data_IF_569122431378
#
_entry.id   IF_569122431378
#
_cell.length_a   1.000
_cell.length_b   1.000
_cell.length_c   1.000
_cell.angle_alpha   90.00
_cell.angle_beta   90.00
_cell.angle_gamma   90.00
#
_symmetry.space_group_name_H-M   'P 1'
#
loop_
_entity.id
_entity.type
_entity.pdbx_description
1 polymer ?
#
# COMPACT_ATOMS: atom_id res chain seq x y z
N UNK A 1 16.31 1.86 15.24
CA UNK A 1 15.04 2.75 14.89
C UNK A 1 13.85 1.91 14.29
N UNK A 2 12.99 2.09 14.56
CA UNK A 2 11.73 1.56 14.51
C UNK A 2 10.88 0.87 12.80
N UNK A 3 11.20 -0.20 12.24
CA UNK A 3 10.83 -0.42 11.11
C UNK A 3 9.37 -0.12 10.38
N UNK A 4 9.49 0.48 9.42
CA UNK A 4 8.23 1.38 8.89
C UNK A 4 7.90 0.72 7.85
N UNK A 5 6.25 0.73 7.64
CA UNK A 5 5.74 -0.12 6.40
C UNK A 5 4.98 1.27 5.88
N UNK A 6 4.69 1.80 4.69
CA UNK A 6 3.87 2.96 3.91
C UNK A 6 2.95 1.58 3.04
N UNK A 7 1.59 1.92 3.43
CA UNK A 7 0.29 1.01 2.25
C UNK A 7 -0.20 2.72 1.94
N UNK A 8 0.26 2.40 0.47
CA UNK A 8 -0.14 3.12 -0.67
C UNK A 8 -1.89 2.14 -1.54
N UNK A 9 -2.85 3.63 -1.03
CA UNK A 9 -3.80 2.84 -2.02
C UNK A 9 -5.07 3.95 -2.10
N UNK A 10 -6.14 3.53 -2.55
CA UNK A 10 -7.55 3.49 -1.99
C UNK A 10 -8.45 3.89 -1.00
N UNK A 11 -9.54 3.51 -1.08
CA UNK A 11 -10.43 4.27 0.09
C UNK A 11 -10.23 2.49 1.15
N UNK A 12 -10.02 1.20 0.19
CA UNK A 12 -9.66 0.35 1.11
C UNK A 12 -8.42 0.17 1.86
N UNK A 13 -7.47 1.23 1.51
CA UNK A 13 -6.39 1.36 1.73
C UNK A 13 -6.53 2.44 3.33
N UNK A 14 -7.63 3.05 2.84
CA UNK A 14 -7.75 4.14 4.12
C UNK A 14 -8.40 3.75 5.35
N UNK A 15 -9.76 2.76 5.12
CA UNK A 15 -10.27 1.43 6.21
C UNK A 15 -9.20 1.01 6.52
N UNK A 16 -7.90 0.53 6.14
CA UNK A 16 -7.48 -0.62 6.21
C UNK A 16 -7.20 -0.99 7.79
N UNK A 17 -7.30 0.34 8.95
CA UNK A 17 -7.13 0.20 10.29
C UNK A 17 -8.55 0.29 11.15
N UNK A 18 -9.41 -0.18 9.82
CA UNK A 18 -10.97 -0.28 10.47
C UNK A 18 -10.60 -2.00 11.47
N UNK A 19 -12.13 -1.41 12.13
CA UNK A 19 -11.81 -3.31 13.08
C UNK A 19 -12.41 -4.48 12.17
N UNK A 20 -11.22 -5.36 12.44
CA UNK A 20 -10.41 -6.73 11.56
C UNK A 20 -10.13 -5.98 9.93
N UNK A 21 -9.24 -4.88 9.77
CA UNK A 21 -9.19 -4.70 9.07
C UNK A 21 -7.56 -5.10 8.36
N UNK A 22 -6.96 -5.42 7.33
CA UNK A 22 -6.01 -5.90 7.02
C UNK A 22 -4.51 -5.12 7.14
N UNK A 23 -4.62 -3.90 7.19
CA UNK A 23 -3.64 -2.85 7.88
C UNK A 23 -3.22 -3.54 9.54
N UNK A 24 -4.49 -3.47 10.57
CA UNK A 24 -4.61 -3.91 11.91
C UNK A 24 -4.04 -5.25 11.94
N UNK A 25 -4.34 -5.88 11.03
CA UNK A 25 -4.02 -7.50 11.10
C UNK A 25 -2.47 -7.48 10.92
N UNK A 26 -1.75 -6.59 9.57
CA UNK A 26 -0.71 -6.77 9.30
C UNK A 26 -0.12 -6.06 10.43
N UNK A 27 -0.01 -4.68 11.10
CA UNK A 27 0.75 -4.46 12.03
C UNK A 27 0.60 -5.07 13.04
N UNK A 28 -0.51 -5.94 13.47
CA UNK A 28 -0.19 -6.66 14.74
C UNK A 28 0.77 -7.85 14.45
N UNK A 29 0.79 -8.52 12.95
CA UNK A 29 1.31 -9.35 13.15
C UNK A 29 3.45 -8.72 12.75
N UNK A 30 3.64 -8.00 11.94
CA UNK A 30 4.65 -7.27 12.24
C UNK A 30 5.48 -6.95 13.75
N UNK A 31 4.48 -6.48 14.37
CA UNK A 31 4.74 -6.05 15.63
C UNK A 31 5.46 -7.27 16.67
N UNK A 32 4.97 -8.71 15.87
CA UNK A 32 5.28 -10.04 16.94
C UNK A 32 6.64 -10.05 16.18
N UNK A 33 6.94 -10.42 15.18
CA UNK A 33 8.12 -10.93 14.10
C UNK A 33 9.26 -9.50 14.45
N UNK A 34 9.36 -8.96 14.81
CA UNK A 34 9.77 -7.36 15.07
C UNK A 34 10.81 -7.71 16.53
N UNK A 35 10.17 -8.20 17.32
CA UNK A 35 10.21 -8.62 18.64
C UNK A 35 11.40 -9.67 18.67
N UNK A 36 11.25 -10.78 17.98
CA UNK A 36 12.06 -11.88 17.57
C UNK A 36 13.23 -11.46 17.28
N UNK A 37 13.50 -10.11 16.34
CA UNK A 37 14.75 -9.57 15.78
C UNK A 37 15.26 -8.93 16.79
N UNK A 38 15.15 -8.21 18.31
CA UNK A 38 15.42 -7.28 18.65
C UNK A 38 16.92 -7.14 18.68
N UNK A 39 17.60 -8.49 18.73
CA UNK A 39 19.45 -7.85 18.23
C UNK A 39 20.04 -8.78 17.37
N UNK A 40 20.66 -8.49 16.51
CA UNK A 40 21.68 -7.37 16.44
C UNK A 40 21.43 -6.49 15.59
N UNK A 41 22.01 -5.19 15.46
CA UNK A 41 21.99 -3.86 14.80
C UNK A 41 22.47 -3.91 13.19
N UNK A 42 21.87 -3.37 12.38
CA UNK A 42 22.36 -2.09 11.20
C UNK A 42 21.79 -0.98 10.71
N UNK A 43 22.13 0.20 11.05
CA UNK A 43 21.62 1.27 10.57
C UNK A 43 20.98 1.11 9.36
N UNK A 44 19.98 0.97 9.35
CA UNK A 44 18.56 0.99 7.86
C UNK A 44 18.64 2.82 7.99
N UNK A 45 18.84 4.05 7.22
CA UNK A 45 18.28 4.89 7.13
C UNK A 45 16.77 5.49 7.68
N UNK A 46 16.09 6.42 7.37
CA UNK A 46 14.82 6.41 7.40
C UNK A 46 13.73 6.19 6.51
N UNK A 47 14.57 5.21 5.64
CA UNK A 47 13.38 4.20 4.53
C UNK A 47 12.51 3.50 5.07
N UNK A 48 11.45 3.41 4.57
CA UNK A 48 10.44 2.09 4.65
C UNK A 48 11.03 1.00 4.57
N UNK A 49 11.06 -0.65 5.73
CA UNK A 49 11.14 -1.68 4.78
C UNK A 49 10.67 -2.04 3.90
N UNK A 50 9.35 -1.87 3.46
CA UNK A 50 8.27 -2.35 2.51
C UNK A 50 7.86 -0.71 2.24
N UNK A 51 6.57 -0.84 1.55
CA UNK A 51 5.51 0.07 0.36
C UNK A 51 4.92 -0.81 -0.16
N UNK A 52 3.34 -0.74 -0.03
CA UNK A 52 2.34 -1.37 -0.23
C UNK A 52 1.78 -0.48 -1.49
N UNK A 53 1.58 -1.01 -2.75
CA UNK A 53 0.80 -0.30 -3.78
C UNK A 53 -0.47 -0.70 -4.26
N UNK A 54 -1.48 -0.15 -3.63
CA UNK A 54 -3.33 -1.29 -3.95
C UNK A 54 -4.69 -0.40 -4.35
N UNK A 55 -3.98 0.13 -5.85
CA UNK A 55 -4.88 0.77 -6.49
C UNK A 55 -5.19 -0.19 -7.69
N UNK A 56 -6.65 0.10 -8.14
CA UNK A 56 -6.92 -0.05 -9.49
C UNK A 56 -8.51 -0.90 -9.78
N UNK A 57 -8.69 -0.85 -7.83
CA UNK A 57 -10.40 -1.45 -8.31
C UNK A 57 -11.50 -0.19 -8.70
N UNK A 58 -11.15 1.14 -8.59
CA UNK A 58 -12.03 2.57 -8.80
C UNK A 58 -11.57 2.52 -10.79
N UNK A 59 -10.26 2.40 -11.11
CA UNK A 59 -9.65 2.29 -12.25
C UNK A 59 -10.86 1.06 -13.66
N UNK A 60 -10.94 -0.03 -12.77
CA UNK A 60 -11.36 -0.80 -13.77
C UNK A 60 -13.14 -0.83 -13.27
N UNK A 61 -13.99 0.17 -13.11
CA UNK A 61 -15.12 0.84 -13.39
C UNK A 61 -15.99 0.48 -14.55
N UNK A 62 -17.00 -0.67 -14.71
CA UNK A 62 -17.80 0.08 -15.58
C UNK A 62 -17.62 1.63 -16.50
N UNK A 63 -17.36 2.02 -17.65
CA UNK A 63 -17.52 3.66 -18.04
C UNK A 63 -19.50 4.02 -18.01
N UNK A 64 -19.96 3.05 -18.84
CA UNK A 64 -21.35 3.24 -19.18
C UNK A 64 -22.02 3.07 -17.15
N UNK A 65 -21.88 3.53 -16.08
CA UNK A 65 -22.44 3.30 -14.87
C UNK A 65 -22.24 4.46 -13.93
N UNK A 66 -23.06 4.27 -12.79
CA UNK A 66 -22.73 5.34 -11.99
C UNK A 66 -21.77 5.76 -11.45
N UNK A 67 -20.64 4.84 -11.19
CA UNK A 67 -19.42 5.60 -10.89
C UNK A 67 -18.24 5.63 -12.01
N UNK A 68 -18.51 5.42 -13.41
CA UNK A 68 -17.66 5.78 -14.37
C UNK A 68 -16.90 6.25 -14.76
N UNK A 69 -16.80 7.60 -14.22
CA UNK A 69 -16.48 8.51 -14.07
C UNK A 69 -14.73 8.85 -13.52
N UNK A 70 -14.58 7.21 -12.55
CA UNK A 70 -13.41 6.73 -12.29
C UNK A 70 -12.15 5.71 -12.98
N UNK A 71 -12.81 5.74 -14.20
CA UNK A 71 -12.80 4.75 -15.28
C UNK A 71 -11.23 5.11 -16.12
N UNK A 72 -10.04 4.25 -15.77
CA UNK A 72 -8.57 4.38 -16.68
C UNK A 72 -8.89 3.10 -17.21
N UNK A 73 -8.38 3.76 -18.66
CA UNK A 73 -8.29 3.32 -19.56
C UNK A 73 -6.90 2.25 -19.44
N UNK A 74 -6.99 0.89 -20.13
CA UNK A 74 -6.04 0.09 -19.82
C UNK A 74 -4.82 0.37 -19.85
N UNK A 75 -3.64 1.16 -21.43
CA UNK A 75 -2.88 2.38 -21.76
C UNK A 75 -2.55 3.47 -20.20
N UNK A 76 -3.67 4.08 -19.72
CA UNK A 76 -3.13 5.01 -18.80
C UNK A 76 -2.93 4.08 -17.58
N UNK A 77 -3.81 3.53 -17.26
CA UNK A 77 -4.03 2.56 -16.35
C UNK A 77 -2.53 1.72 -15.65
N UNK A 78 -1.53 1.25 -16.67
CA UNK A 78 -0.15 0.74 -16.77
C UNK A 78 0.79 2.04 -16.86
N UNK A 79 0.63 3.07 -17.22
CA UNK A 79 1.83 4.03 -17.73
C UNK A 79 1.56 4.86 -16.12
N UNK A 80 0.39 4.63 -15.35
CA UNK A 80 0.17 5.14 -13.61
C UNK A 80 1.02 4.37 -12.97
N UNK A 81 0.85 3.09 -13.10
CA UNK A 81 2.09 1.35 -12.55
C UNK A 81 3.31 1.97 -13.05
N UNK A 82 3.56 2.15 -13.97
CA UNK A 82 5.19 2.71 -14.18
C UNK A 82 5.47 4.27 -12.92
N UNK A 83 4.54 4.91 -13.34
CA UNK A 83 5.25 6.17 -12.77
C UNK A 83 5.09 6.28 -11.19
N UNK A 84 3.81 5.69 -10.31
CA UNK A 84 4.22 4.87 -9.40
C UNK A 84 5.57 4.24 -8.84
N UNK A 85 5.73 3.50 -9.27
CA UNK A 85 6.75 2.73 -9.32
C UNK A 85 8.35 3.43 -9.26
N UNK A 86 8.47 4.29 -10.11
CA UNK A 86 9.75 5.12 -10.89
C UNK A 86 9.50 5.76 -9.77
N UNK A 87 8.32 6.50 -8.85
CA UNK A 87 8.59 7.65 -8.33
C UNK A 87 9.10 6.74 -6.53
N UNK A 88 8.88 5.53 -6.20
CA UNK A 88 8.98 4.78 -5.25
C UNK A 88 10.24 4.12 -5.03
N UNK A 89 10.84 4.14 -6.00
CA UNK A 89 12.40 3.76 -6.51
C UNK A 89 13.55 4.97 -6.00
#
# INVERSE_FOLDING_TARGET
MRPKIYLFGDSITEESFAHGGWGSSLAHHFARTVIERVFPAAESGDAPVAVTVFFGANDAVIPNRCSGFQHVPLDEYKQNLHDIVAFLK
#
